data_IF_146461950820
#
_entry.id   IF_146461950820
#
_cell.length_a   1.000
_cell.length_b   1.000
_cell.length_c   1.000
_cell.angle_alpha   90.00
_cell.angle_beta   90.00
_cell.angle_gamma   90.00
#
_symmetry.space_group_name_H-M   'P 1'
#
loop_
_entity.id
_entity.type
_entity.pdbx_description
1 polymer ?
#
# COMPACT_ATOMS: atom_id res chain seq x y z
N UNK A 1 31.91 28.48 -13.65
CA UNK A 1 30.60 28.23 -13.51
C UNK A 1 29.83 27.06 -12.02
N UNK A 2 28.87 27.11 -11.79
CA UNK A 2 28.66 26.95 -10.58
C UNK A 2 27.61 25.73 -11.49
N UNK A 3 28.04 24.83 -10.44
CA UNK A 3 27.16 23.18 -11.08
C UNK A 3 26.12 22.86 -10.23
N UNK A 4 25.12 22.15 -10.38
CA UNK A 4 23.86 22.12 -9.73
C UNK A 4 24.90 21.01 -8.64
N UNK A 5 25.40 20.16 -8.29
CA UNK A 5 26.15 19.06 -7.44
C UNK A 5 27.05 20.03 -6.90
N UNK A 6 27.08 21.59 -6.97
CA UNK A 6 28.00 21.97 -6.14
C UNK A 6 27.53 22.29 -4.70
N UNK A 7 25.75 22.55 -4.92
CA UNK A 7 24.86 22.71 -3.42
C UNK A 7 25.07 21.84 -2.95
N UNK A 8 25.02 22.68 -1.48
CA UNK A 8 25.20 21.86 0.07
C UNK A 8 24.38 20.93 -0.16
N UNK A 9 24.84 20.07 0.63
CA UNK A 9 24.13 18.48 0.42
C UNK A 9 22.67 18.67 1.07
N UNK A 10 22.45 19.55 2.16
CA UNK A 10 21.37 20.22 2.95
C UNK A 10 19.84 20.76 1.65
N UNK A 11 20.62 21.83 1.09
CA UNK A 11 19.87 21.78 -0.07
C UNK A 11 19.25 21.41 -0.99
N UNK A 12 20.54 20.45 -1.68
CA UNK A 12 20.03 19.60 -2.09
C UNK A 12 19.47 18.31 -1.98
N UNK A 13 19.00 17.90 -1.11
CA UNK A 13 18.47 17.27 0.11
C UNK A 13 16.94 17.68 0.22
N UNK A 14 17.03 18.70 0.61
CA UNK A 14 15.38 19.83 0.06
C UNK A 14 15.12 19.26 -1.47
N UNK A 15 15.22 20.14 -2.37
CA UNK A 15 15.22 20.23 -3.58
C UNK A 15 15.00 18.54 -4.24
N UNK A 16 15.67 17.40 -3.78
CA UNK A 16 15.03 15.36 -4.10
C UNK A 16 14.00 15.67 -3.24
N UNK A 17 13.64 15.95 -2.05
CA UNK A 17 12.62 15.11 -1.25
C UNK A 17 11.13 16.38 -1.70
N UNK A 18 11.26 17.90 -2.01
CA UNK A 18 10.49 18.29 -3.17
C UNK A 18 10.16 17.62 -4.60
N UNK A 19 11.01 17.35 -4.94
CA UNK A 19 10.59 16.18 -6.30
C UNK A 19 10.02 15.21 -6.10
N UNK A 20 10.66 14.36 -4.94
CA UNK A 20 10.05 13.03 -4.26
C UNK A 20 8.35 12.86 -3.79
N UNK A 21 8.11 14.12 -3.57
CA UNK A 21 6.54 14.65 -2.86
C UNK A 21 5.83 14.75 -4.48
N UNK A 22 6.21 15.47 -5.01
CA UNK A 22 5.63 15.96 -6.63
C UNK A 22 4.79 14.73 -6.53
N UNK A 23 3.74 15.16 -7.95
CA UNK A 23 2.59 14.31 -8.39
C UNK A 23 3.54 13.51 -9.23
N UNK A 24 4.51 13.38 -9.55
CA UNK A 24 5.01 12.43 -10.42
C UNK A 24 6.63 12.18 -10.18
N UNK A 25 6.56 12.08 -8.23
CA UNK A 25 7.80 11.74 -7.31
C UNK A 25 8.48 10.64 -7.81
N UNK A 26 7.72 9.81 -7.96
CA UNK A 26 8.49 8.61 -8.14
C UNK A 26 9.43 8.31 -9.43
N UNK A 27 8.62 9.03 -10.35
CA UNK A 27 9.61 8.58 -11.58
C UNK A 27 10.85 9.85 -11.71
N UNK A 28 10.26 10.98 -10.94
CA UNK A 28 11.08 12.10 -11.43
C UNK A 28 12.49 11.77 -10.74
N UNK A 29 12.45 11.13 -9.20
CA UNK A 29 13.19 11.06 -8.60
C UNK A 29 14.17 9.49 -9.18
N UNK A 30 13.53 8.84 -10.05
CA UNK A 30 13.99 7.55 -10.63
C UNK A 30 14.65 8.26 -11.84
N UNK A 31 14.41 9.49 -12.51
CA UNK A 31 15.23 9.71 -13.55
C UNK A 31 16.14 10.87 -13.15
N UNK A 32 16.22 11.53 -11.77
CA UNK A 32 16.94 11.97 -11.34
C UNK A 32 18.46 11.47 -10.52
N UNK A 33 18.06 10.00 -9.97
CA UNK A 33 18.85 9.38 -9.21
C UNK A 33 19.97 8.97 -10.18
N UNK A 34 19.55 8.77 -11.50
CA UNK A 34 20.35 8.01 -12.55
C UNK A 34 21.38 9.06 -13.12
N UNK A 35 20.86 10.89 -12.91
CA UNK A 35 21.88 11.44 -13.93
C UNK A 35 23.33 11.69 -12.99
N UNK A 36 23.88 11.84 -11.87
CA UNK A 36 24.91 11.67 -10.61
C UNK A 36 24.61 11.14 -9.13
N UNK A 37 25.92 10.68 -9.23
CA UNK A 37 26.64 9.21 -7.92
C UNK A 37 25.87 10.13 -6.79
N UNK A 38 26.24 11.57 -6.70
CA UNK A 38 25.82 12.69 -5.41
C UNK A 38 24.38 12.55 -5.19
N UNK A 39 23.74 12.74 -6.32
CA UNK A 39 22.13 12.63 -6.31
C UNK A 39 21.62 11.20 -5.92
N UNK A 40 21.68 9.94 -6.43
CA UNK A 40 21.95 8.55 -6.78
C UNK A 40 21.91 8.38 -5.01
N UNK A 41 23.14 9.04 -4.04
CA UNK A 41 23.00 8.25 -2.95
C UNK A 41 22.31 9.06 -2.08
N UNK A 42 21.96 10.77 -2.56
CA UNK A 42 20.98 11.35 -1.71
C UNK A 42 19.16 10.75 -1.39
N UNK A 43 19.10 10.33 -3.15
CA UNK A 43 17.62 9.87 -3.09
C UNK A 43 17.50 8.22 -2.52
N UNK A 44 18.65 7.58 -1.92
CA UNK A 44 18.80 6.55 -1.31
C UNK A 44 18.49 6.71 0.60
N UNK A 45 18.01 8.08 0.81
CA UNK A 45 18.10 8.72 2.16
C UNK A 45 16.58 8.34 2.63
N UNK A 46 16.33 6.89 3.77
CA UNK A 46 15.20 7.03 4.57
C UNK A 46 14.09 8.14 4.53
N UNK A 47 14.91 9.25 4.54
CA UNK A 47 13.73 10.25 4.87
C UNK A 47 13.31 10.79 3.95
N UNK A 48 14.10 10.57 3.13
CA UNK A 48 13.49 11.01 1.21
C UNK A 48 12.27 9.45 0.69
N UNK A 49 13.00 8.63 0.71
CA UNK A 49 12.15 7.76 0.46
C UNK A 49 10.92 7.45 1.17
N UNK A 50 10.78 7.76 2.51
CA UNK A 50 9.48 7.20 3.03
C UNK A 50 8.38 8.14 2.64
N UNK A 51 8.71 9.60 2.21
CA UNK A 51 7.63 10.80 1.47
C UNK A 51 7.74 10.16 -0.04
N UNK A 52 8.38 9.50 -0.77
CA UNK A 52 8.13 9.62 -2.94
C UNK A 52 6.70 9.39 -2.83
N UNK A 53 6.37 9.69 -3.61
CA UNK A 53 5.10 10.20 -4.18
C UNK A 53 4.92 9.05 -5.29
N UNK A 54 3.80 8.02 -5.24
CA UNK A 54 3.69 6.72 -6.14
C UNK A 54 2.31 7.36 -6.72
N UNK A 55 1.21 8.02 -6.67
CA UNK A 55 0.10 8.65 -7.10
C UNK A 55 -0.20 8.23 -8.76
N UNK A 56 0.58 8.30 -9.79
CA UNK A 56 0.77 8.36 -10.71
C UNK A 56 1.06 7.01 -11.11
N UNK A 57 1.67 6.83 -10.55
CA UNK A 57 2.57 4.57 -10.85
C UNK A 57 1.06 3.80 -10.79
N UNK A 58 0.71 3.51 -11.91
CA UNK A 58 0.31 2.18 -11.90
C UNK A 58 0.68 1.10 -12.11
N UNK A 59 1.16 0.03 -10.84
CA UNK A 59 1.76 -1.10 -11.46
C UNK A 59 0.67 -2.38 -11.82
N UNK A 60 0.69 -2.30 -12.79
CA UNK A 60 -0.16 -3.65 -13.40
C UNK A 60 0.65 -4.74 -13.76
N UNK A 61 1.97 -4.28 -14.02
CA UNK A 61 3.03 -5.79 -14.11
C UNK A 61 4.11 -5.06 -13.00
N UNK A 62 4.10 -6.07 -12.58
CA UNK A 62 5.41 -6.17 -11.72
C UNK A 62 6.85 -6.76 -11.98
N UNK A 63 7.19 -7.19 -13.32
CA UNK A 63 8.41 -7.25 -13.67
C UNK A 63 9.40 -6.73 -13.41
N UNK A 64 9.11 -5.33 -14.13
CA UNK A 64 10.16 -4.29 -13.97
C UNK A 64 10.70 -3.67 -12.73
N UNK A 65 9.72 -3.91 -11.39
CA UNK A 65 10.52 -4.10 -10.19
C UNK A 65 10.74 -5.34 -9.29
N UNK A 66 11.18 -6.24 -10.37
CA UNK A 66 11.97 -7.41 -9.60
C UNK A 66 13.67 -7.48 -9.55
N UNK A 67 13.69 -6.14 -8.55
CA UNK A 67 15.04 -5.58 -8.37
C UNK A 67 14.69 -5.32 -6.68
N UNK A 68 15.73 -5.82 -5.68
CA UNK A 68 15.76 -5.34 -4.49
C UNK A 68 16.65 -4.46 -4.04
N UNK A 69 17.16 -3.89 -5.10
CA UNK A 69 17.57 -2.43 -5.20
C UNK A 69 16.99 -0.87 -6.23
N UNK A 70 15.16 -1.52 -6.68
CA UNK A 70 14.15 -0.57 -7.26
C UNK A 70 13.92 -0.07 -6.24
N UNK A 71 13.20 0.95 -7.08
CA UNK A 71 12.91 2.40 -6.11
C UNK A 71 11.66 1.74 -5.61
N UNK A 72 10.49 1.32 -6.14
CA UNK A 72 9.56 0.14 -4.77
C UNK A 72 10.13 -0.19 -4.07
N UNK A 73 10.84 -1.45 -3.94
CA UNK A 73 11.72 -2.19 -2.94
C UNK A 73 12.14 -0.94 -1.60
N UNK A 74 12.95 0.06 -2.28
CA UNK A 74 13.90 0.88 -1.46
C UNK A 74 12.68 1.22 -0.42
N UNK A 75 11.78 2.01 -1.22
CA UNK A 75 10.93 2.47 -0.31
C UNK A 75 9.44 2.02 0.82
N UNK A 76 9.63 0.75 0.13
CA UNK A 76 8.79 0.15 1.01
C UNK A 76 9.32 -0.25 2.12
N UNK A 77 10.79 -0.71 1.92
CA UNK A 77 12.07 -1.04 3.04
C UNK A 77 11.94 0.28 3.99
N UNK A 78 11.85 1.42 3.79
CA UNK A 78 11.80 2.20 4.46
C UNK A 78 10.61 3.30 5.30
N UNK A 79 9.54 2.66 4.64
CA UNK A 79 8.57 2.61 5.27
C UNK A 79 7.62 3.69 4.25
N UNK A 80 7.94 3.77 3.27
CA UNK A 80 6.65 4.07 2.59
C UNK A 80 5.22 3.58 2.17
N UNK A 81 4.13 4.39 2.56
CA UNK A 81 3.13 3.75 3.13
C UNK A 81 2.52 3.01 1.36
N UNK A 82 2.69 4.12 0.46
CA UNK A 82 2.09 4.37 -0.86
C UNK A 82 3.02 2.34 -1.39
N UNK A 83 4.12 2.29 -1.30
CA UNK A 83 5.15 1.33 -1.68
C UNK A 83 4.59 0.13 -0.98
N UNK A 84 4.67 -0.01 0.26
CA UNK A 84 3.78 -0.72 1.18
C UNK A 84 2.67 -1.66 0.75
N UNK A 85 1.39 -0.19 0.43
CA UNK A 85 0.36 -1.21 -0.03
C UNK A 85 0.48 -1.90 -1.30
N UNK A 86 0.84 -1.45 -2.50
CA UNK A 86 1.72 -1.97 -3.72
C UNK A 86 2.40 -2.98 -3.82
N UNK A 87 3.19 -3.41 -2.94
CA UNK A 87 3.68 -4.84 -2.41
C UNK A 87 3.13 -5.69 -1.59
N UNK A 88 1.97 -5.25 -0.89
CA UNK A 88 0.97 -5.86 -0.59
C UNK A 88 -0.30 -6.33 -1.51
N UNK A 89 0.19 -5.79 -2.40
CA UNK A 89 -0.97 -6.10 -3.10
C UNK A 89 -0.09 -7.49 -4.34
N UNK A 90 1.06 -7.11 -4.61
CA UNK A 90 2.14 -7.97 -5.59
C UNK A 90 1.60 -9.40 -4.87
N UNK A 91 1.80 -9.33 -3.53
CA UNK A 91 1.75 -10.63 -2.57
C UNK A 91 0.69 -11.39 -2.78
N UNK A 92 -0.49 -10.57 -2.52
CA UNK A 92 -1.86 -11.42 -2.97
C UNK A 92 -2.49 -11.60 -4.35
N UNK A 93 -1.44 -11.42 -5.43
CA UNK A 93 -1.56 -11.48 -6.62
C UNK A 93 -0.56 -12.82 -6.83
N UNK A 94 -0.03 -13.20 -5.64
CA UNK A 94 1.05 -14.41 -5.51
C UNK A 94 2.28 -14.39 -6.40
N UNK A 95 2.60 -13.25 -6.62
CA UNK A 95 3.99 -12.12 -7.57
C UNK A 95 5.37 -13.37 -6.46
N UNK A 96 6.00 -14.69 -7.07
CA UNK A 96 6.80 -14.84 -6.42
C UNK A 96 8.16 -14.46 -6.49
N UNK A 97 8.34 -13.37 -6.80
CA UNK A 97 9.74 -12.38 -6.46
C UNK A 97 9.30 -11.62 -5.44
N UNK A 98 8.75 -10.99 -4.95
CA UNK A 98 8.27 -10.24 -3.37
C UNK A 98 8.14 -11.49 -2.46
N UNK A 99 7.47 -12.91 -2.97
CA UNK A 99 7.34 -13.68 -1.56
C UNK A 99 8.57 -14.13 -1.54
N UNK A 100 9.65 -14.23 -2.12
CA UNK A 100 11.05 -14.75 -2.17
C UNK A 100 11.67 -14.03 -1.27
N UNK A 101 11.41 -12.33 -1.64
CA UNK A 101 12.05 -11.29 -1.29
C UNK A 101 11.79 -11.46 0.04
N UNK A 102 10.54 -11.66 0.73
CA UNK A 102 10.17 -11.04 2.22
C UNK A 102 10.67 -12.61 3.28
N UNK A 103 10.62 -13.83 2.46
CA UNK A 103 11.11 -15.06 2.84
C UNK A 103 12.32 -15.29 2.63
N UNK A 104 13.37 -14.88 2.43
CA UNK A 104 14.46 -14.70 1.83
C UNK A 104 15.74 -13.52 2.47
N UNK A 105 15.25 -12.26 1.95
CA UNK A 105 15.95 -11.16 2.43
C UNK A 105 15.49 -10.06 3.70
N UNK A 106 15.22 -11.15 4.83
CA UNK A 106 14.47 -10.66 6.06
C UNK A 106 15.83 -10.27 6.91
N UNK A 107 17.26 -9.97 6.01
CA UNK A 107 18.40 -9.21 6.37
C UNK A 107 18.29 -8.54 6.45
N UNK A 108 18.25 -7.26 7.34
CA UNK A 108 18.13 -6.02 7.20
C UNK A 108 20.02 -5.87 6.79
N UNK A 109 19.80 -5.07 5.35
CA UNK A 109 21.15 -4.62 4.80
C UNK A 109 21.76 -3.47 5.69
N UNK A 110 22.26 -3.96 6.83
CA UNK A 110 22.94 -3.68 7.67
C UNK A 110 24.53 -3.10 6.60
N UNK A 111 24.90 -2.35 6.09
CA UNK A 111 25.91 -1.73 5.20
C UNK A 111 25.14 -0.37 4.82
N UNK A 112 25.78 0.21 5.93
CA UNK A 112 25.88 2.10 5.68
C UNK A 112 24.70 2.94 5.69
N UNK A 113 24.59 3.00 7.20
CA UNK A 113 24.58 4.24 7.55
C UNK A 113 22.51 5.01 7.65
N UNK A 114 22.01 4.21 7.69
CA UNK A 114 20.45 4.70 7.87
C UNK A 114 19.52 3.30 8.73
N UNK A 115 18.78 3.83 9.13
CA UNK A 115 17.75 3.38 10.45
C UNK A 115 16.38 2.66 9.27
N UNK A 116 16.86 1.81 8.90
CA UNK A 116 15.66 1.75 7.69
C UNK A 116 14.73 0.71 8.68
N UNK A 117 13.59 1.52 9.02
CA UNK A 117 12.50 1.41 9.89
C UNK A 117 11.73 0.06 9.57
N UNK A 118 12.29 -1.53 9.81
CA UNK A 118 11.38 -2.51 9.93
C UNK A 118 11.54 -3.40 8.93
N UNK A 119 11.70 -4.75 9.30
CA UNK A 119 11.73 -6.04 8.41
C UNK A 119 10.80 -5.43 7.26
N UNK A 120 10.26 -6.05 6.24
CA UNK A 120 8.94 -6.40 5.45
C UNK A 120 8.36 -7.41 5.79
N UNK A 121 7.28 -7.72 6.47
CA UNK A 121 6.44 -8.50 6.98
C UNK A 121 5.30 -8.68 6.47
N UNK A 122 4.95 -9.70 5.72
CA UNK A 122 3.77 -9.47 4.69
C UNK A 122 2.46 -10.01 5.41
N UNK A 123 2.43 -9.54 6.84
CA UNK A 123 1.06 -9.31 7.45
C UNK A 123 1.62 -7.90 7.32
N UNK A 124 2.01 -7.16 7.73
CA UNK A 124 2.02 -5.32 7.53
C UNK A 124 1.36 -4.79 6.01
N UNK A 125 1.86 -5.52 5.28
CA UNK A 125 1.86 -5.11 3.89
C UNK A 125 0.60 -5.32 3.41
N UNK A 126 0.02 -6.74 3.87
CA UNK A 126 -1.49 -7.01 3.50
C UNK A 126 -2.45 -5.85 3.85
N UNK A 127 -1.85 -6.01 5.61
CA UNK A 127 -2.82 -4.91 6.21
C UNK A 127 -2.82 -3.68 5.87
N UNK A 128 -1.59 -2.94 5.19
CA UNK A 128 -1.44 -1.78 3.95
C UNK A 128 -2.18 -1.68 3.28
N UNK A 129 -2.34 -2.50 2.73
CA UNK A 129 -3.00 -2.67 1.06
C UNK A 129 -4.12 -2.67 1.42
N UNK A 130 -5.12 -3.24 2.64
CA UNK A 130 -6.78 -3.57 2.94
C UNK A 130 -6.80 -1.68 3.30
N UNK A 131 -5.82 -1.40 4.08
CA UNK A 131 -6.50 0.01 4.57
C UNK A 131 -6.40 1.24 3.36
N UNK A 132 -5.59 1.07 2.53
CA UNK A 132 -5.03 2.37 1.75
C UNK A 132 -5.01 2.70 -0.27
N UNK A 133 -5.12 1.08 -0.14
CA UNK A 133 -5.49 1.02 -1.89
C UNK A 133 -6.50 1.75 -2.52
N UNK A 134 -6.75 1.51 -3.62
CA UNK A 134 -8.09 1.90 -4.39
C UNK A 134 -9.25 0.77 -4.41
N UNK A 135 -10.47 1.57 -4.18
CA UNK A 135 -11.67 0.63 -4.72
C UNK A 135 -11.92 -0.41 -5.62
N UNK A 136 -10.94 -0.11 -6.96
CA UNK A 136 -10.62 -0.42 -7.68
C UNK A 136 -9.88 -1.88 -7.57
N UNK A 137 -8.80 -1.48 -7.07
CA UNK A 137 -8.42 -2.88 -6.35
C UNK A 137 -8.85 -3.94 -5.17
N UNK A 138 -9.42 -3.24 -4.80
CA UNK A 138 -9.74 -3.64 -3.59
C UNK A 138 -11.35 -4.37 -3.56
N UNK A 139 -11.66 -4.39 -5.29
CA UNK A 139 -12.64 -5.22 -6.12
C UNK A 139 -12.56 -6.58 -6.87
N UNK A 140 -11.37 -6.64 -7.27
CA UNK A 140 -11.04 -7.54 -7.67
C UNK A 140 -10.32 -9.17 -6.48
N UNK A 141 -9.97 -8.27 -5.39
CA UNK A 141 -8.78 -8.76 -4.35
C UNK A 141 -10.01 -9.97 -4.24
N UNK A 142 -10.95 -10.33 -3.43
CA UNK A 142 -11.71 -11.20 -3.29
C UNK A 142 -10.93 -12.58 -2.91
N UNK A 143 -10.72 -13.34 -4.16
CA UNK A 143 -10.10 -14.40 -3.95
C UNK A 143 -8.61 -14.60 -3.11
N UNK A 144 -7.93 -13.60 -4.20
CA UNK A 144 -6.70 -13.21 -3.09
C UNK A 144 -6.38 -13.12 -1.67
N UNK A 145 -7.17 -12.08 -1.33
CA UNK A 145 -7.60 -11.91 -0.14
C UNK A 145 -8.23 -13.10 0.93
N UNK A 146 -9.00 -13.79 0.12
CA UNK A 146 -9.53 -15.33 0.89
C UNK A 146 -8.10 -16.25 1.09
N UNK A 147 -7.16 -16.31 0.00
CA UNK A 147 -6.73 -17.57 -0.51
C UNK A 147 -5.77 -16.98 0.60
N UNK A 148 -4.90 -15.94 0.85
CA UNK A 148 -3.70 -15.31 1.35
C UNK A 148 -4.32 -16.16 3.32
N UNK A 149 -5.71 -15.53 3.48
CA UNK A 149 -6.32 -15.78 4.87
C UNK A 149 -6.40 -17.36 5.08
N UNK A 150 -6.71 -17.81 4.47
CA UNK A 150 -6.66 -19.36 4.36
C UNK A 150 -5.13 -20.08 4.75
N UNK A 151 -4.07 -19.67 4.03
CA UNK A 151 -3.09 -20.16 3.76
C UNK A 151 -2.74 -19.67 5.43
N UNK A 152 -2.34 -19.06 5.53
CA UNK A 152 -1.53 -17.79 6.70
C UNK A 152 -2.59 -18.53 8.19
N UNK A 153 -3.74 -18.55 8.11
CA UNK A 153 -4.63 -18.71 9.44
C UNK A 153 -5.05 -20.47 9.78
N UNK A 154 -5.04 -20.70 8.59
CA UNK A 154 -5.74 -22.44 8.54
C UNK A 154 -7.26 -21.82 7.95
N UNK A 155 -8.05 -22.54 7.12
CA UNK A 155 -9.54 -22.89 6.73
C UNK A 155 -10.40 -22.45 7.84
N UNK A 156 -10.29 -23.38 9.25
CA UNK A 156 -11.31 -23.23 9.85
C UNK A 156 -10.83 -21.88 11.04
N UNK A 157 -9.95 -21.34 11.24
CA UNK A 157 -9.88 -20.08 12.16
C UNK A 157 -10.23 -18.76 10.88
N UNK A 158 -9.73 -18.95 9.78
CA UNK A 158 -10.52 -17.52 9.06
C UNK A 158 -12.11 -17.86 8.64
N UNK A 159 -12.60 -19.13 8.97
CA UNK A 159 -14.25 -19.42 8.79
C UNK A 159 -14.70 -19.06 10.05
N UNK A 160 -14.39 -19.72 11.00
CA UNK A 160 -15.16 -19.36 12.21
C UNK A 160 -14.92 -17.81 12.89
N UNK A 161 -13.64 -17.14 12.56
CA UNK A 161 -13.43 -15.87 12.92
C UNK A 161 -14.29 -14.60 12.31
N UNK A 162 -15.05 -14.80 11.18
CA UNK A 162 -16.14 -14.46 10.20
C UNK A 162 -15.03 -13.45 9.35
N UNK A 163 -13.57 -13.65 9.25
CA UNK A 163 -12.48 -12.37 8.48
C UNK A 163 -13.16 -12.65 6.56
N UNK A 164 -13.54 -13.68 6.18
CA UNK A 164 -13.97 -14.31 4.96
C UNK A 164 -14.90 -13.79 4.76
N UNK A 165 -16.02 -13.64 5.31
CA UNK A 165 -17.34 -12.94 4.92
C UNK A 165 -16.78 -11.52 5.08
N UNK A 166 -16.29 -11.02 6.07
CA UNK A 166 -15.62 -9.18 6.33
C UNK A 166 -14.96 -9.06 4.79
N UNK A 167 -14.35 -9.64 3.87
CA UNK A 167 -13.49 -10.07 2.94
C UNK A 167 -14.68 -9.47 1.73
N UNK A 168 -15.37 -10.90 1.90
CA UNK A 168 -16.58 -10.77 0.49
C UNK A 168 -17.21 -9.66 0.39
N UNK A 169 -17.94 -9.23 2.08
CA UNK A 169 -18.84 -7.97 1.93
C UNK A 169 -17.70 -6.82 1.53
N UNK A 170 -17.06 -6.37 1.80
CA UNK A 170 -15.81 -5.52 1.60
C UNK A 170 -15.72 -5.37 -0.39
N UNK A 171 -15.14 -6.56 -0.55
CA UNK A 171 -14.90 -6.51 -2.00
C UNK A 171 -16.29 -6.59 -2.81
N UNK A 172 -17.61 -6.98 -2.08
CA UNK A 172 -18.47 -6.72 -3.42
C UNK A 172 -18.93 -5.06 -3.20
N UNK A 173 -19.29 -4.59 -2.08
CA UNK A 173 -19.40 -3.18 -1.97
C UNK A 173 -18.75 -2.17 -2.96
N UNK A 174 -17.14 -2.46 -3.25
CA UNK A 174 -16.51 -2.03 -3.89
C UNK A 174 -17.09 -2.41 -5.69
N UNK A 175 -17.18 -3.06 -5.82
CA UNK A 175 -17.84 -4.14 -7.19
C UNK A 175 -18.79 -3.40 -7.62
N UNK A 176 -20.26 -3.63 -6.44
CA UNK A 176 -21.11 -2.60 -6.72
C UNK A 176 -21.27 -1.19 -7.04
N UNK A 177 -20.27 -0.68 -6.47
CA UNK A 177 -19.74 0.96 -6.83
C UNK A 177 -19.15 0.94 -7.93
N UNK A 178 -18.28 -0.19 -8.80
CA UNK A 178 -17.81 0.29 -9.41
C UNK A 178 -18.61 0.26 -10.85
N UNK A 179 -19.63 -1.14 -10.64
CA UNK A 179 -20.71 -1.55 -12.08
C UNK A 179 -21.57 -0.23 -11.90
N UNK A 180 -22.06 0.17 -10.90
CA UNK A 180 -23.33 1.29 -10.35
C UNK A 180 -22.59 2.69 -10.31
N UNK A 181 -22.53 3.59 -10.34
CA UNK A 181 -21.34 4.91 -9.75
C UNK A 181 -22.76 5.74 -9.79
N UNK A 182 -23.88 5.77 -10.67
CA UNK A 182 -25.27 6.16 -9.98
C UNK A 182 -26.06 6.36 -9.33
N UNK A 183 -25.67 5.14 -8.32
CA UNK A 183 -26.83 4.84 -7.15
C UNK A 183 -26.62 5.85 -5.86
N UNK A 184 -25.32 6.60 -5.76
CA UNK A 184 -25.02 7.43 -4.86
C UNK A 184 -25.94 8.64 -5.24
N UNK A 185 -26.00 9.04 -6.28
CA UNK A 185 -26.65 10.49 -6.68
C UNK A 185 -27.99 10.75 -6.39
N UNK A 186 -29.17 9.87 -6.28
CA UNK A 186 -30.26 9.93 -5.94
C UNK A 186 -30.30 10.21 -4.25
N UNK A 187 -30.03 10.86 -3.64
CA UNK A 187 -30.28 11.55 -2.41
C UNK A 187 -30.96 12.48 -2.63
N UNK A 188 -32.39 12.30 -3.22
CA UNK A 188 -33.67 13.60 -3.33
C UNK A 188 -33.58 13.92 -2.20
N UNK A 189 -33.71 15.30 -1.72
CA UNK A 189 -34.09 15.81 -0.16
C UNK A 189 -35.81 15.47 -0.31
N UNK A 190 -36.10 14.34 0.49
CA UNK A 190 -37.33 14.26 0.68
C UNK A 190 -37.44 15.16 2.24
N UNK A 191 -38.16 16.04 1.36
CA UNK A 191 -38.85 16.92 2.57
C UNK A 191 -39.69 16.70 3.18
N UNK A 192 -40.09 16.04 4.24
CA UNK A 192 -41.12 15.32 5.04
C UNK A 192 -41.06 13.95 5.22
N UNK A 193 -40.72 13.35 6.07
CA UNK A 193 -40.90 12.74 7.32
C UNK A 193 -40.13 12.50 8.74
N UNK A 194 -39.91 13.14 9.34
CA UNK A 194 -39.13 12.61 10.44
C UNK A 194 -40.29 11.69 11.19
N UNK A 195 -40.10 10.26 11.33
CA UNK A 195 -40.48 9.17 12.17
C UNK A 195 -39.83 7.99 11.78
N UNK A 196 -38.60 7.24 12.59
CA UNK A 196 -37.76 6.14 12.69
C UNK A 196 -37.76 6.01 11.05
N UNK A 197 -36.15 5.62 11.27
CA UNK A 197 -35.04 4.56 10.94
C UNK A 197 -33.58 5.00 11.23
N UNK A 198 -32.99 4.92 11.76
CA UNK A 198 -31.48 4.29 11.82
C UNK A 198 -30.98 3.34 10.90
N UNK A 199 -31.53 2.45 10.40
CA UNK A 199 -31.90 1.31 9.95
C UNK A 199 -31.17 0.92 8.51
N UNK A 200 -31.56 1.88 7.76
CA UNK A 200 -31.00 1.83 6.22
C UNK A 200 -30.17 2.72 5.48
N UNK A 201 -28.43 3.09 6.37
CA UNK A 201 -27.39 3.25 5.55
C UNK A 201 -26.38 2.65 5.40
N UNK A 202 -27.03 2.06 4.47
CA UNK A 202 -25.36 1.09 3.93
C UNK A 202 -24.10 1.42 4.16
N UNK A 203 -23.29 0.11 4.92
CA UNK A 203 -22.06 0.40 5.32
C UNK A 203 -21.57 1.44 4.13
N UNK A 204 -20.28 2.24 5.02
CA UNK A 204 -19.77 2.98 3.86
C UNK A 204 -18.25 2.35 3.79
N UNK A 205 -17.71 2.04 2.44
CA UNK A 205 -16.35 1.29 1.85
C UNK A 205 -15.30 1.49 3.12
N UNK A 206 -15.18 2.63 3.52
CA UNK A 206 -14.51 2.84 5.12
C UNK A 206 -14.64 2.02 6.44
N UNK A 207 -16.29 1.54 6.71
CA UNK A 207 -16.65 0.93 7.97
C UNK A 207 -16.54 -0.61 7.38
N UNK A 208 -16.53 -1.28 5.98
CA UNK A 208 -16.11 -2.34 5.60
C UNK A 208 -14.53 -2.25 5.81
N UNK A 209 -13.47 -1.21 4.97
CA UNK A 209 -12.20 -1.83 5.60
C UNK A 209 -11.99 -1.85 7.03
N UNK A 210 -12.72 -0.82 7.97
CA UNK A 210 -12.38 -0.93 9.41
C UNK A 210 -12.78 -1.99 10.16
N UNK A 211 -13.68 -2.89 9.62
CA UNK A 211 -14.25 -4.32 10.46
C UNK A 211 -13.27 -5.29 9.65
N UNK A 212 -12.93 -5.26 8.44
CA UNK A 212 -11.19 -6.10 8.19
C UNK A 212 -10.60 -5.87 8.43
N UNK A 213 -10.06 -4.70 8.97
CA UNK A 213 -9.04 -4.46 9.58
C UNK A 213 -8.72 -4.89 11.13
N UNK A 214 -9.96 -4.77 12.04
CA UNK A 214 -10.52 -4.82 13.33
C UNK A 214 -10.13 -6.76 13.75
N UNK A 215 -10.68 -6.88 12.78
CA UNK A 215 -10.45 -9.03 12.80
C UNK A 215 -9.29 -9.05 12.36
N UNK A 216 -8.73 -8.62 11.23
CA UNK A 216 -7.20 -8.66 10.77
C UNK A 216 -6.09 -8.53 12.00
N UNK A 217 -5.62 -7.56 12.60
CA UNK A 217 -5.30 -7.12 13.46
C UNK A 217 -5.67 -8.21 14.93
N UNK A 218 -6.59 -8.46 15.31
CA UNK A 218 -7.34 -9.74 16.28
C UNK A 218 -6.23 -11.22 15.97
N UNK A 219 -6.20 -11.58 14.77
CA UNK A 219 -5.89 -12.57 14.29
C UNK A 219 -4.07 -12.99 14.10
N UNK A 220 -3.91 -11.29 13.73
CA UNK A 220 -2.36 -11.28 13.07
C UNK A 220 -1.51 -10.68 14.47
N UNK A 221 -2.40 -10.27 15.48
CA UNK A 221 -1.09 -9.78 16.48
C UNK A 221 -0.88 -10.31 17.72
N UNK A 222 -1.63 -11.43 17.83
CA UNK A 222 -1.37 -12.93 18.50
C UNK A 222 -0.29 -13.75 18.08
N UNK A 223 0.71 -12.99 17.15
CA UNK A 223 1.74 -13.71 17.12
C UNK A 223 3.29 -12.86 16.96
N UNK A 224 3.03 -11.73 17.77
CA UNK A 224 4.45 -10.83 18.68
C UNK A 224 4.71 -11.19 19.89
#
# INVERSE_FOLDING_TARGET
MAEFYDLNPELLSFIITLLATSANGATDLARLSATCHKIFFLSRNPEILKNVNFQRISVDDYEEHHDLNDLLCLCARAGNQAAQSMLGKALLENDAFFWLMILEHDVPLLAQNAFANGLLRHQKLVRRFISDARGEDISIMRIPLQCYLIVCLGYDIAHFSGILLAVADMCSYYLEKRVNPVREVRRLPLRGVNIALPILTRPSGRAHRARVLELYDVLFNDHE
#
